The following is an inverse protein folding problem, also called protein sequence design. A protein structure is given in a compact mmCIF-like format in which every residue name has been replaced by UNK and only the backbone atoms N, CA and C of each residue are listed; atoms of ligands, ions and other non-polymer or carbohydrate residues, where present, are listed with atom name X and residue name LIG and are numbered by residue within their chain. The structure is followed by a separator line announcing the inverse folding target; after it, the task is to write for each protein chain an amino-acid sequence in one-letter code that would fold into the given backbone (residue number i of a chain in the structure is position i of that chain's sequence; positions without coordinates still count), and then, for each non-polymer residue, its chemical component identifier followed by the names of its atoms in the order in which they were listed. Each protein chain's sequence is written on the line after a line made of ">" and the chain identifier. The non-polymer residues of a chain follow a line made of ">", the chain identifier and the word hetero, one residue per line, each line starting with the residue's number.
data_IF_315987247887
#
_entry.id   IF_315987247887
#
_cell.length_a   1.000
_cell.length_b   1.000
_cell.length_c   1.000
_cell.angle_alpha   90.00
_cell.angle_beta   90.00
_cell.angle_gamma   90.00
#
_symmetry.space_group_name_H-M   'P 1'
#
loop_
_entity.id
_entity.type
_entity.pdbx_description
1 polymer ?
#
# COMPACT_ATOMS: atom_id res chain seq x y z
N UNK A 1 -12.93 -16.98 15.17
CA UNK A 1 -11.86 -17.38 16.18
C UNK A 1 -10.63 -18.37 14.99
N UNK A 2 -9.87 -18.30 15.86
CA UNK A 2 -8.46 -19.06 15.00
C UNK A 2 -8.04 -19.82 16.05
N UNK A 3 -7.87 -21.89 16.43
CA UNK A 3 -7.42 -22.33 17.42
C UNK A 3 -6.24 -22.45 16.63
N UNK A 4 -5.89 -22.39 17.57
CA UNK A 4 -3.55 -21.93 17.87
C UNK A 4 -3.07 -23.08 19.05
N UNK A 5 -1.85 -23.44 18.67
CA UNK A 5 -1.09 -24.11 19.82
C UNK A 5 -0.41 -22.94 20.17
N UNK A 6 -0.10 -22.79 21.51
CA UNK A 6 0.85 -21.61 21.94
C UNK A 6 1.98 -21.96 22.52
N UNK A 7 3.10 -21.42 22.87
CA UNK A 7 4.27 -22.12 23.96
C UNK A 7 3.98 -21.39 24.90
N UNK A 8 4.31 -21.50 25.92
CA UNK A 8 4.54 -20.76 27.35
C UNK A 8 5.98 -20.81 27.75
N UNK A 9 6.31 -19.09 27.42
CA UNK A 9 7.57 -19.24 27.93
C UNK A 9 8.26 -18.38 28.88
N UNK A 10 9.10 -18.51 29.53
CA UNK A 10 9.71 -17.39 29.97
C UNK A 10 9.73 -15.44 29.73
N UNK A 11 9.06 -14.69 30.08
CA UNK A 11 9.19 -13.52 29.51
C UNK A 11 11.00 -13.08 28.81
N UNK A 12 11.86 -13.60 29.46
CA UNK A 12 13.31 -13.49 29.21
C UNK A 12 13.82 -13.75 27.90
N UNK A 13 13.22 -15.36 27.43
CA UNK A 13 13.74 -15.73 26.55
C UNK A 13 13.03 -15.72 25.62
N UNK A 14 11.69 -15.29 25.37
CA UNK A 14 10.81 -15.07 24.41
C UNK A 14 11.42 -14.49 22.95
N UNK A 15 12.34 -13.15 22.90
CA UNK A 15 12.71 -12.92 22.03
C UNK A 15 13.79 -14.00 20.72
N UNK A 16 14.24 -14.78 22.08
CA UNK A 16 15.36 -15.93 21.30
C UNK A 16 14.43 -17.19 20.86
N UNK A 17 13.62 -17.52 21.34
CA UNK A 17 12.56 -18.68 20.90
C UNK A 17 11.67 -17.87 20.10
N UNK A 18 11.78 -16.85 19.52
CA UNK A 18 10.27 -16.77 18.08
C UNK A 18 11.65 -16.42 17.15
N UNK A 19 13.25 -16.40 17.69
CA UNK A 19 14.03 -16.55 16.18
C UNK A 19 14.10 -17.91 15.88
N UNK A 20 14.58 -18.70 16.95
CA UNK A 20 14.53 -20.26 16.88
C UNK A 20 13.51 -20.95 16.39
N UNK A 21 12.28 -20.58 16.39
CA UNK A 21 11.31 -20.94 16.05
C UNK A 21 10.59 -20.27 15.15
N UNK A 22 11.35 -19.48 13.79
CA UNK A 22 11.43 -18.80 12.95
C UNK A 22 10.20 -20.15 11.86
N UNK A 23 9.60 -19.50 11.64
CA UNK A 23 9.28 -20.74 10.06
C UNK A 23 7.55 -21.31 11.13
N UNK A 24 7.60 -21.21 12.38
CA UNK A 24 6.70 -22.30 13.06
C UNK A 24 5.85 -21.86 13.44
N UNK A 25 6.41 -20.01 13.83
CA UNK A 25 5.34 -19.19 14.92
C UNK A 25 4.24 -18.43 14.25
N UNK A 26 3.24 -17.87 14.47
CA UNK A 26 2.23 -17.04 13.81
C UNK A 26 2.92 -16.08 13.07
N UNK A 27 3.30 -15.89 11.67
CA UNK A 27 3.43 -15.22 10.94
C UNK A 27 2.59 -14.78 9.87
N UNK A 28 1.63 -13.46 10.31
CA UNK A 28 0.51 -13.23 10.06
C UNK A 28 0.49 -11.52 9.75
N UNK A 29 0.59 -11.04 8.80
CA UNK A 29 0.67 -9.08 8.62
C UNK A 29 -0.19 -8.89 9.87
N UNK A 30 -0.30 -7.92 11.20
CA UNK A 30 -1.16 -7.22 11.69
C UNK A 30 -1.40 -8.03 13.25
N UNK A 31 -1.10 -9.02 13.08
CA UNK A 31 -0.64 -10.44 14.60
C UNK A 31 0.30 -10.22 15.19
N UNK A 32 0.07 -10.20 16.34
CA UNK A 32 1.86 -10.83 17.20
C UNK A 32 1.43 -12.08 17.30
N UNK A 33 2.75 -12.41 17.11
CA UNK A 33 3.35 -14.03 17.86
C UNK A 33 3.42 -13.71 19.46
N UNK A 34 3.68 -13.06 19.52
CA UNK A 34 3.88 -13.10 21.40
C UNK A 34 2.88 -12.38 22.29
N UNK A 35 2.08 -13.03 22.91
CA UNK A 35 0.83 -12.22 23.68
C UNK A 35 1.26 -12.74 25.25
N UNK A 36 0.46 -12.00 26.28
CA UNK A 36 0.51 -11.93 27.33
C UNK A 36 -0.01 -13.51 27.67
N UNK A 37 0.28 -13.88 28.92
CA UNK A 37 -0.47 -15.34 29.50
C UNK A 37 -1.31 -14.89 30.83
N UNK A 38 -2.25 -14.10 30.70
CA UNK A 38 -3.15 -14.13 31.29
C UNK A 38 -2.38 -12.52 31.89
N UNK A 39 -2.31 -12.55 33.49
CA UNK A 39 -1.36 -11.70 34.38
C UNK A 39 0.07 -11.61 35.15
N UNK A 40 -0.01 -12.83 34.05
CA UNK A 40 1.61 -13.05 34.51
C UNK A 40 2.96 -11.95 33.62
N UNK A 41 3.52 -11.53 34.62
CA UNK A 41 4.48 -10.98 34.42
C UNK A 41 6.20 -11.33 34.08
N UNK A 42 6.10 -12.52 34.63
CA UNK A 42 7.30 -13.73 34.25
C UNK A 42 7.30 -14.60 33.27
N UNK A 43 6.02 -14.96 32.14
CA UNK A 43 5.70 -15.64 30.96
C UNK A 43 4.96 -15.01 30.31
N UNK A 44 5.42 -15.37 28.98
CA UNK A 44 4.10 -15.50 27.63
C UNK A 44 4.39 -16.40 27.06
N UNK A 45 3.23 -16.09 25.90
CA UNK A 45 2.76 -16.95 24.96
C UNK A 45 3.35 -17.13 23.68
N UNK A 46 3.74 -17.80 22.63
CA UNK A 46 4.47 -17.72 21.78
C UNK A 46 3.86 -18.62 20.98
N UNK A 47 3.03 -17.79 20.27
CA UNK A 47 2.04 -18.51 19.27
C UNK A 47 2.30 -19.49 17.82
N UNK A 48 1.97 -20.57 17.54
CA UNK A 48 2.25 -21.34 16.82
C UNK A 48 1.25 -20.56 15.27
N UNK A 49 2.25 -21.17 14.65
CA UNK A 49 1.13 -21.33 13.17
C UNK A 49 -0.03 -22.26 13.16
N UNK A 50 -1.03 -21.88 12.21
CA UNK A 50 -2.01 -22.99 12.08
C UNK A 50 -1.85 -23.99 11.49
N UNK A 51 -1.86 -25.41 12.40
CA UNK A 51 -1.94 -26.67 11.65
C UNK A 51 -0.35 -27.23 12.65
N UNK A 52 0.32 -26.43 13.14
CA UNK A 52 1.70 -26.78 14.01
C UNK A 52 1.29 -27.76 14.91
N UNK A 53 2.32 -28.69 14.98
CA UNK A 53 2.05 -29.44 16.33
C UNK A 53 3.35 -29.76 17.29
N UNK A 54 2.97 -29.98 17.93
CA UNK A 54 4.75 -30.17 19.09
C UNK A 54 5.19 -31.29 18.44
N UNK A 55 4.72 -32.24 18.00
CA UNK A 55 4.95 -33.80 17.23
C UNK A 55 6.04 -33.50 15.52
N UNK A 56 5.33 -32.08 15.13
CA UNK A 56 5.62 -31.69 13.92
C UNK A 56 6.74 -30.76 13.78
N UNK A 57 7.25 -30.56 14.87
CA UNK A 57 8.36 -29.41 15.21
C UNK A 57 9.35 -30.76 14.38
N UNK A 58 10.53 -29.81 14.38
CA UNK A 58 12.09 -30.80 14.46
C UNK A 58 12.75 -30.94 15.92
N UNK A 59 13.22 -32.05 15.45
CA UNK A 59 13.76 -32.46 16.60
C UNK A 59 14.63 -31.83 17.69
N UNK A 60 15.24 -30.86 17.22
CA UNK A 60 16.40 -29.67 17.37
C UNK A 60 14.97 -28.71 18.56
N UNK A 61 14.26 -28.45 17.59
CA UNK A 61 12.93 -27.57 18.67
C UNK A 61 12.32 -27.70 19.72
N UNK A 62 12.05 -29.37 19.73
CA UNK A 62 11.57 -30.18 20.80
C UNK A 62 12.60 -30.55 21.77
N UNK A 63 13.59 -30.36 21.83
CA UNK A 63 14.47 -30.71 22.81
C UNK A 63 14.85 -29.43 23.07
N UNK A 64 15.04 -27.95 22.34
CA UNK A 64 14.99 -26.63 23.00
C UNK A 64 13.59 -26.56 23.48
N UNK A 65 12.77 -26.76 23.42
CA UNK A 65 11.49 -26.73 23.95
C UNK A 65 11.38 -27.73 25.54
N UNK A 66 11.51 -28.51 25.63
CA UNK A 66 12.33 -29.49 26.93
C UNK A 66 13.21 -29.00 27.73
N UNK A 67 14.34 -28.28 27.17
CA UNK A 67 15.43 -27.94 28.13
C UNK A 67 15.37 -26.17 28.47
N UNK A 68 13.85 -25.70 27.87
CA UNK A 68 14.14 -24.45 28.31
C UNK A 68 12.28 -24.03 29.08
N UNK A 69 11.65 -25.58 29.51
CA UNK A 69 10.89 -25.86 29.79
C UNK A 69 9.31 -25.48 29.69
N UNK A 70 9.68 -25.27 27.74
CA UNK A 70 8.23 -24.54 27.20
C UNK A 70 6.88 -25.57 27.75
N UNK A 71 5.83 -24.82 27.97
CA UNK A 71 4.56 -25.98 27.94
C UNK A 71 3.48 -25.61 27.00
N UNK A 72 3.11 -26.78 26.35
CA UNK A 72 2.24 -25.83 25.21
C UNK A 72 0.98 -26.03 25.78
N UNK A 73 0.24 -24.90 25.60
CA UNK A 73 -1.22 -24.55 25.38
C UNK A 73 -2.27 -24.11 24.60
N UNK A 74 -3.60 -25.11 24.18
CA UNK A 74 -4.22 -24.09 23.75
C UNK A 74 -4.87 -22.46 23.45
N UNK A 75 -4.51 -21.77 22.53
CA UNK A 75 -4.90 -20.33 22.35
C UNK A 75 -5.81 -19.99 21.53
N UNK A 76 -6.96 -19.74 21.65
CA UNK A 76 -7.69 -19.25 20.68
C UNK A 76 -7.90 -17.64 20.63
N UNK A 77 -7.21 -17.58 19.47
CA UNK A 77 -7.05 -16.01 19.03
C UNK A 77 -8.43 -15.71 18.39
N UNK A 78 -8.67 -14.89 18.85
CA UNK A 78 -10.12 -13.49 18.58
C UNK A 78 -9.11 -12.45 17.72
N UNK A 79 -9.89 -12.85 16.48
CA UNK A 79 -9.42 -12.40 15.26
C UNK A 79 -10.46 -10.63 15.01
N UNK A 80 -10.19 -9.75 15.32
CA UNK A 80 -11.51 -8.60 15.58
C UNK A 80 -10.94 -7.73 14.16
N UNK A 81 -11.76 -7.12 13.65
CA UNK A 81 -11.51 -6.14 12.09
C UNK A 81 -10.34 -5.31 12.55
N UNK A 82 -9.73 -4.95 13.38
CA UNK A 82 -8.02 -4.51 12.83
C UNK A 82 -6.86 -5.47 12.68
N UNK A 83 -7.66 -6.70 13.01
CA UNK A 83 -6.26 -7.64 12.82
C UNK A 83 -6.57 -7.93 11.08
N UNK A 84 -7.69 -8.28 10.39
CA UNK A 84 -8.10 -8.24 8.95
C UNK A 84 -7.81 -7.42 8.08
N UNK A 85 -7.06 -7.72 6.81
CA UNK A 85 -6.68 -7.21 5.87
C UNK A 85 -7.77 -6.76 5.13
N UNK A 86 -8.05 -5.59 4.03
CA UNK A 86 -8.95 -5.58 3.24
C UNK A 86 -9.91 -6.37 2.29
N UNK A 87 -9.05 -7.25 1.79
CA UNK A 87 -9.03 -8.54 1.43
C UNK A 87 -10.07 -9.62 2.33
N UNK A 88 -9.44 -10.11 3.54
CA UNK A 88 -10.32 -10.80 4.08
C UNK A 88 -11.28 -10.00 5.29
N UNK A 89 -11.70 -8.90 5.16
CA UNK A 89 -12.84 -8.23 5.52
C UNK A 89 -13.52 -8.20 3.93
N UNK A 90 -13.86 -7.80 3.30
CA UNK A 90 -14.40 -7.92 1.97
C UNK A 90 -14.97 -9.21 1.49
N UNK A 91 -13.85 -10.48 1.53
CA UNK A 91 -14.50 -11.74 1.69
C UNK A 91 -15.25 -12.12 2.32
N UNK A 92 -15.29 -11.33 3.74
CA UNK A 92 -16.95 -11.76 4.72
C UNK A 92 -17.99 -11.00 4.76
N UNK A 93 -17.99 -10.29 3.88
CA UNK A 93 -19.21 -8.77 4.07
C UNK A 93 -19.82 -8.87 2.39
N UNK A 94 -18.89 -9.20 0.93
CA UNK A 94 -19.65 -9.76 0.17
C UNK A 94 -20.59 -10.70 0.14
N UNK A 95 -21.61 -11.26 -1.04
CA UNK A 95 -22.08 -12.38 -1.00
C UNK A 95 -21.09 -13.27 -1.85
N UNK A 96 -21.33 -15.00 -1.30
CA UNK A 96 -20.76 -15.88 -2.30
C UNK A 96 -21.04 -15.59 -3.77
N UNK A 97 -20.16 -15.71 -4.56
CA UNK A 97 -20.07 -15.40 -6.05
C UNK A 97 -19.54 -14.05 -6.34
N UNK A 98 -19.25 -13.21 -5.77
CA UNK A 98 -18.69 -11.91 -5.46
C UNK A 98 -17.20 -11.55 -5.34
N UNK A 99 -16.20 -11.94 -6.07
CA UNK A 99 -14.94 -11.57 -5.88
C UNK A 99 -14.78 -10.45 -5.25
N UNK A 100 -13.42 -9.94 -4.59
CA UNK A 100 -13.03 -8.48 -3.43
C UNK A 100 -12.60 -7.98 -4.85
N UNK A 101 -12.20 -7.34 -5.20
CA UNK A 101 -10.96 -6.13 -5.82
C UNK A 101 -9.68 -7.08 -5.71
N UNK A 102 -8.95 -7.38 -6.69
CA UNK A 102 -7.81 -8.16 -6.42
C UNK A 102 -6.49 -6.75 -5.93
N UNK A 103 -6.70 -6.10 -6.58
CA UNK A 103 -5.95 -4.72 -6.71
C UNK A 103 -6.52 -3.64 -6.75
N UNK A 104 -5.64 -2.47 -6.21
CA UNK A 104 -5.82 -0.78 -6.28
C UNK A 104 -5.42 -0.17 -6.53
N UNK A 105 -4.86 0.79 -7.20
CA UNK A 105 -3.74 1.79 -7.66
C UNK A 105 -3.66 2.97 -6.87
N UNK A 106 -3.14 3.81 -6.43
CA UNK A 106 -2.71 4.99 -5.35
C UNK A 106 -2.28 5.71 -6.13
N UNK A 107 -2.77 7.61 -6.14
CA UNK A 107 -2.65 8.59 -6.63
C UNK A 107 -2.27 9.54 -5.22
N UNK A 108 -1.39 9.88 -4.57
CA UNK A 108 -1.42 10.27 -3.34
C UNK A 108 -2.37 9.61 -2.30
N UNK A 109 -3.33 10.21 -2.03
CA UNK A 109 -4.36 9.97 -0.74
C UNK A 109 -5.56 9.63 -1.78
N UNK A 110 -5.46 9.55 -2.99
CA UNK A 110 -6.86 8.68 -4.01
C UNK A 110 -6.27 7.45 -4.24
N UNK A 111 -7.18 6.66 -3.78
CA UNK A 111 -7.05 4.96 -4.35
C UNK A 111 -8.44 5.32 -5.61
N UNK A 112 -7.84 4.53 -6.78
CA UNK A 112 -8.66 3.93 -8.04
C UNK A 112 -8.71 2.62 -8.21
N UNK A 113 -10.00 2.25 -8.60
CA UNK A 113 -10.64 0.70 -8.49
C UNK A 113 -11.33 0.67 -9.93
N UNK A 114 -11.05 -0.18 -10.63
CA UNK A 114 -11.79 -0.80 -11.23
C UNK A 114 -12.84 -1.88 -11.71
N UNK A 115 -13.74 -1.48 -11.05
CA UNK A 115 -14.81 -2.34 -10.52
C UNK A 115 -15.70 -3.47 -11.25
N UNK A 116 -15.83 -4.24 -11.60
CA UNK A 116 -16.58 -4.81 -12.25
C UNK A 116 -18.07 -5.45 -12.51
N UNK A 117 -18.84 -5.67 -13.21
CA UNK A 117 -20.28 -5.52 -12.88
C UNK A 117 -21.13 -5.97 -11.69
N UNK A 118 -20.57 -7.11 -11.27
CA UNK A 118 -21.10 -7.99 -10.42
C UNK A 118 -20.74 -7.01 -9.25
N UNK A 119 -19.41 -6.53 -8.58
CA UNK A 119 -19.10 -5.12 -7.89
C UNK A 119 -19.84 -4.44 -7.73
N UNK A 120 -20.21 -3.76 -8.75
CA UNK A 120 -21.09 -2.06 -8.62
C UNK A 120 -21.99 -2.05 -7.59
N UNK A 121 -22.87 -2.98 -6.92
CA UNK A 121 -23.83 -3.32 -6.39
C UNK A 121 -23.23 -3.00 -5.04
N UNK A 122 -21.60 -3.36 -4.59
CA UNK A 122 -21.35 -2.89 -3.38
C UNK A 122 -20.21 -2.44 -3.57
N UNK A 123 -19.64 -1.37 -4.10
CA UNK A 123 -19.07 -0.35 -4.76
C UNK A 123 -18.77 0.60 -3.11
N UNK A 124 -19.70 1.36 -2.28
CA UNK A 124 -20.17 1.73 -1.34
C UNK A 124 -18.80 0.95 -0.20
N UNK A 125 -19.50 -0.24 0.08
CA UNK A 125 -18.93 -1.03 1.05
C UNK A 125 -17.74 -1.28 0.63
N UNK A 126 -17.23 -1.81 -0.56
CA UNK A 126 -15.57 -1.94 -0.64
C UNK A 126 -14.54 -0.29 -0.74
N UNK A 127 -15.43 0.93 -0.98
CA UNK A 127 -14.88 2.12 -0.80
C UNK A 127 -14.77 2.26 0.07
N UNK A 128 -15.99 2.09 1.19
CA UNK A 128 -15.90 2.09 3.09
C UNK A 128 -14.42 1.55 3.88
N UNK A 129 -14.12 -0.34 3.03
CA UNK A 129 -13.29 -1.11 3.76
C UNK A 129 -11.96 -0.13 3.48
N UNK A 130 -11.76 0.04 1.86
CA UNK A 130 -10.37 0.81 1.42
C UNK A 130 -9.89 1.89 2.60
N UNK A 131 -10.84 2.64 3.33
CA UNK A 131 -10.37 3.89 3.72
C UNK A 131 -10.24 3.66 4.84
N UNK A 132 -10.61 2.92 5.68
CA UNK A 132 -10.79 2.26 7.22
C UNK A 132 -9.58 1.45 7.16
N UNK A 133 -9.16 0.57 6.08
CA UNK A 133 -7.96 -0.01 5.76
C UNK A 133 -6.87 0.30 5.97
N UNK A 134 -6.75 1.56 4.86
CA UNK A 134 -5.77 2.56 4.52
C UNK A 134 -5.55 3.80 4.96
N UNK A 135 -4.85 4.32 6.27
CA UNK A 135 -5.02 5.65 6.54
C UNK A 135 -4.52 7.05 6.23
N UNK A 136 -3.79 6.13 5.18
CA UNK A 136 -3.20 7.58 3.91
C UNK A 136 -4.76 7.82 3.20
N UNK A 137 -5.54 6.95 2.94
CA UNK A 137 -6.44 7.31 1.97
C UNK A 137 -7.26 8.14 2.42
N UNK A 138 -7.94 9.22 1.78
CA UNK A 138 -9.09 9.93 2.09
C UNK A 138 -10.37 9.73 0.99
N UNK A 139 -10.16 9.73 -0.12
CA UNK A 139 -10.49 9.57 -1.42
C UNK A 139 -11.10 8.13 -1.58
N UNK A 140 -11.83 7.31 -2.46
CA UNK A 140 -11.81 6.40 -3.12
C UNK A 140 -12.64 6.23 -4.07
N UNK A 141 -12.27 6.16 -5.64
CA UNK A 141 -13.34 6.25 -7.03
C UNK A 141 -13.21 5.26 -7.45
N UNK A 142 -14.05 4.99 -8.28
CA UNK A 142 -14.12 3.87 -9.67
C UNK A 142 -14.36 4.33 -10.76
N UNK A 143 -13.47 3.50 -11.79
CA UNK A 143 -13.60 4.33 -12.41
C UNK A 143 -14.99 4.14 -13.98
N UNK A 144 -15.07 4.74 -14.37
CA UNK A 144 -16.61 4.84 -15.30
C UNK A 144 -16.13 4.39 -16.65
N UNK A 145 -16.35 3.56 -17.62
CA UNK A 145 -15.38 3.42 -18.57
C UNK A 145 -15.46 4.24 -19.52
N UNK A 146 -14.77 3.85 -21.08
CA UNK A 146 -13.94 4.42 -21.83
C UNK A 146 -13.67 5.93 -21.90
N UNK A 147 -12.54 6.12 -22.81
CA UNK A 147 -12.06 7.16 -22.71
C UNK A 147 -12.01 7.83 -24.28
N UNK A 148 -13.19 9.30 -24.13
CA UNK A 148 -13.56 9.38 -24.99
C UNK A 148 -12.81 10.93 -25.32
N UNK A 149 -12.41 11.57 -24.97
CA UNK A 149 -12.40 12.94 -24.34
C UNK A 149 -10.58 13.60 -24.80
N UNK A 150 -10.40 14.38 -25.70
CA UNK A 150 -9.37 14.71 -26.22
C UNK A 150 -8.30 14.57 -24.80
N UNK A 151 -8.42 14.75 -23.45
CA UNK A 151 -7.28 15.15 -22.43
C UNK A 151 -7.37 13.59 -21.97
N UNK A 152 -8.10 12.62 -22.25
CA UNK A 152 -7.33 11.10 -22.09
C UNK A 152 -8.24 11.02 -20.58
N UNK A 153 -9.04 11.77 -19.92
CA UNK A 153 -9.36 12.12 -18.55
C UNK A 153 -10.67 11.17 -18.20
N UNK A 154 -10.16 10.17 -17.21
CA UNK A 154 -11.51 8.62 -17.01
C UNK A 154 -12.58 9.41 -16.33
N UNK A 155 -13.81 9.11 -16.58
CA UNK A 155 -14.93 9.68 -15.91
C UNK A 155 -14.68 8.57 -14.72
N UNK A 156 -15.16 9.28 -13.95
CA UNK A 156 -14.66 8.47 -12.31
C UNK A 156 -15.94 9.33 -11.42
N UNK A 157 -16.38 8.04 -10.41
CA UNK A 157 -17.47 8.22 -9.56
C UNK A 157 -16.69 8.05 -7.78
N UNK A 158 -16.88 9.09 -7.49
CA UNK A 158 -16.69 9.18 -5.82
C UNK A 158 -17.33 8.23 -5.16
N UNK A 159 -16.94 7.01 -4.48
CA UNK A 159 -17.42 5.59 -3.85
C UNK A 159 -17.16 5.86 -2.49
N UNK A 160 -16.35 6.40 -1.85
CA UNK A 160 -16.23 6.40 -0.59
C UNK A 160 -15.45 7.83 -0.42
N UNK A 161 -15.63 8.59 0.89
CA UNK A 161 -14.34 9.46 1.28
C UNK A 161 -14.96 10.87 0.63
N UNK A 162 -14.16 11.99 1.14
CA UNK A 162 -14.42 13.05 0.55
C UNK A 162 -14.17 13.39 -0.71
N UNK A 163 -14.77 14.38 -1.74
CA UNK A 163 -15.17 14.44 -3.08
C UNK A 163 -14.04 15.41 -3.14
N UNK A 164 -12.50 14.90 -2.89
CA UNK A 164 -11.49 15.96 -3.11
C UNK A 164 -10.68 15.11 -4.68
N UNK A 165 -10.55 15.51 -5.31
CA UNK A 165 -9.72 14.61 -6.36
C UNK A 165 -8.22 15.64 -6.38
N UNK A 166 -8.04 16.86 -5.90
CA UNK A 166 -7.07 17.13 -5.87
C UNK A 166 -5.50 16.84 -4.92
N UNK A 167 -4.79 16.01 -5.67
CA UNK A 167 -3.43 15.33 -4.56
C UNK A 167 -1.88 15.48 -4.90
N UNK A 168 -1.25 15.21 -3.95
CA UNK A 168 0.35 15.66 -4.52
C UNK A 168 1.08 14.05 -4.58
N UNK A 169 1.69 13.50 -5.51
CA UNK A 169 2.22 12.35 -5.95
C UNK A 169 3.77 13.10 -5.57
N UNK A 170 5.01 12.30 -5.43
CA UNK A 170 6.39 12.24 -5.25
C UNK A 170 6.78 11.03 -6.04
N UNK A 171 7.28 11.19 -7.25
CA UNK A 171 8.01 10.51 -8.01
C UNK A 171 9.80 11.14 -8.73
N UNK A 172 10.48 10.14 -7.93
CA UNK A 172 12.01 10.45 -7.84
C UNK A 172 12.36 11.84 -7.34
N UNK A 173 12.00 11.94 -6.34
CA UNK A 173 12.22 12.95 -5.29
C UNK A 173 11.17 14.09 -5.96
N UNK A 174 10.62 14.18 -7.23
CA UNK A 174 9.90 15.78 -7.49
C UNK A 174 8.29 15.41 -7.14
N UNK A 175 7.84 16.82 -6.47
CA UNK A 175 6.62 16.42 -5.99
C UNK A 175 5.62 16.95 -6.91
N UNK A 176 4.44 16.61 -7.54
CA UNK A 176 3.41 16.59 -8.29
C UNK A 176 2.08 16.92 -7.63
N UNK A 177 1.62 17.79 -8.33
CA UNK A 177 0.33 18.64 -7.54
C UNK A 177 -0.61 18.24 -8.81
N UNK A 178 -1.42 17.33 -8.61
CA UNK A 178 -2.63 17.58 -9.71
C UNK A 178 -4.34 17.02 -9.22
N UNK A 179 -5.15 17.81 -10.15
CA UNK A 179 -6.14 17.20 -9.70
C UNK A 179 -6.55 16.14 -11.46
N UNK A 180 -7.10 15.11 -10.19
CA UNK A 180 -7.13 13.04 -10.89
C UNK A 180 -8.02 13.43 -11.93
N UNK A 181 -9.18 14.51 -11.61
CA UNK A 181 -10.33 14.33 -12.29
C UNK A 181 -9.96 15.47 -14.09
N UNK A 182 -8.68 16.08 -14.17
CA UNK A 182 -8.29 16.98 -15.30
C UNK A 182 -7.19 16.20 -16.05
N UNK A 183 -6.37 15.58 -15.23
CA UNK A 183 -4.74 15.41 -16.24
C UNK A 183 -4.88 13.87 -15.84
N UNK A 184 -4.66 12.87 -17.02
CA UNK A 184 -3.77 12.16 -17.16
C UNK A 184 -2.90 11.67 -16.39
N UNK A 185 -2.94 10.42 -15.17
CA UNK A 185 -1.44 10.23 -14.51
C UNK A 185 -1.52 8.37 -14.43
N UNK A 186 -0.37 8.13 -14.52
CA UNK A 186 -0.46 6.28 -14.39
C UNK A 186 1.18 6.73 -13.74
N UNK A 187 1.11 5.89 -12.38
CA UNK A 187 2.43 5.70 -11.72
C UNK A 187 3.40 4.61 -11.98
N UNK A 188 2.78 3.73 -12.63
CA UNK A 188 3.37 2.34 -13.46
C UNK A 188 4.53 2.99 -14.44
N UNK A 189 4.17 4.39 -15.27
CA UNK A 189 5.58 4.60 -15.98
C UNK A 189 6.42 5.50 -15.81
N UNK A 190 6.47 5.44 -14.54
CA UNK A 190 7.31 5.98 -13.57
C UNK A 190 8.73 5.43 -13.25
N UNK A 191 8.95 4.14 -14.08
CA UNK A 191 10.00 3.41 -14.33
C UNK A 191 10.96 3.54 -15.50
N UNK A 192 10.02 3.87 -16.28
CA UNK A 192 9.91 3.98 -17.84
C UNK A 192 10.05 5.53 -18.41
N UNK A 193 9.94 6.27 -17.85
CA UNK A 193 9.91 7.99 -17.42
C UNK A 193 11.55 8.40 -17.23
N UNK A 194 11.71 7.52 -16.15
CA UNK A 194 13.30 7.65 -15.35
C UNK A 194 14.20 7.17 -16.37
N UNK A 195 14.21 6.14 -16.91
CA UNK A 195 15.10 5.49 -17.81
C UNK A 195 15.35 5.84 -18.85
N UNK A 196 14.21 6.96 -19.86
CA UNK A 196 14.21 7.85 -21.00
C UNK A 196 15.36 9.05 -20.57
N UNK A 197 14.76 9.34 -20.09
CA UNK A 197 15.30 10.54 -18.88
C UNK A 197 17.12 10.62 -18.37
N UNK A 198 17.17 9.27 -18.09
CA UNK A 198 18.35 9.12 -18.02
C UNK A 198 19.69 8.61 -18.72
N UNK A 199 18.81 8.04 -20.08
CA UNK A 199 19.47 8.05 -21.22
C UNK A 199 19.64 9.00 -22.04
N UNK A 200 19.43 10.43 -21.58
CA UNK A 200 19.48 11.41 -22.51
C UNK A 200 21.03 11.90 -22.25
N UNK A 201 22.04 12.44 -23.34
CA UNK A 201 23.11 13.60 -22.84
C UNK A 201 22.58 14.67 -21.76
N UNK A 202 23.88 14.49 -21.10
CA UNK A 202 23.92 15.99 -20.23
C UNK A 202 24.25 17.07 -20.78
N UNK A 203 23.61 18.15 -20.63
CA UNK A 203 22.99 19.37 -21.06
C UNK A 203 22.37 19.70 -22.36
N UNK A 204 21.96 18.81 -22.48
CA UNK A 204 20.87 18.61 -23.57
C UNK A 204 19.47 18.97 -23.82
N UNK A 205 18.89 19.43 -25.00
CA UNK A 205 17.67 20.00 -24.30
C UNK A 205 16.51 19.03 -24.98
N UNK A 206 15.57 18.75 -24.19
CA UNK A 206 14.33 17.99 -24.29
C UNK A 206 12.91 18.73 -24.54
N UNK A 207 12.31 18.34 -25.73
CA UNK A 207 11.04 18.96 -26.47
C UNK A 207 10.28 18.05 -25.77
N UNK A 208 9.15 18.19 -24.64
CA UNK A 208 8.28 16.93 -24.74
C UNK A 208 6.68 18.06 -24.94
N UNK A 209 6.50 17.66 -26.29
CA UNK A 209 5.40 18.14 -27.04
C UNK A 209 3.84 17.46 -26.22
N UNK A 210 3.84 17.13 -25.28
CA UNK A 210 2.35 16.38 -24.34
C UNK A 210 3.21 16.58 -23.25
N UNK A 211 3.35 17.42 -22.28
CA UNK A 211 4.15 17.53 -21.44
C UNK A 211 3.12 17.13 -20.38
N UNK A 212 1.85 17.88 -19.79
CA UNK A 212 0.78 17.69 -19.30
C UNK A 212 1.35 18.10 -18.14
N UNK A 213 1.47 17.58 -16.71
CA UNK A 213 1.76 17.73 -15.34
C UNK A 213 3.49 17.83 -15.34
N UNK A 214 4.33 17.04 -16.29
CA UNK A 214 6.05 17.60 -16.75
C UNK A 214 6.41 16.00 -15.90
N UNK A 215 5.70 14.80 -16.09
CA UNK A 215 6.91 13.63 -15.45
C UNK A 215 8.06 13.36 -16.24
N UNK A 216 8.25 13.84 -17.72
CA UNK A 216 9.61 13.68 -18.13
C UNK A 216 10.20 14.91 -18.08
N UNK A 217 9.57 16.15 -18.16
CA UNK A 217 10.08 17.54 -18.04
C UNK A 217 10.63 17.84 -16.53
N UNK A 218 10.17 17.33 -15.29
CA UNK A 218 10.96 18.06 -14.35
C UNK A 218 11.90 17.30 -13.89
N UNK A 219 12.13 16.08 -13.88
CA UNK A 219 12.99 14.85 -14.29
C UNK A 219 14.21 15.46 -14.80
N UNK A 220 14.05 16.07 -16.02
CA UNK A 220 14.88 16.31 -17.35
C UNK A 220 15.88 17.15 -16.48
N UNK A 221 14.85 18.29 -15.79
CA UNK A 221 15.54 19.79 -15.89
C UNK A 221 16.19 19.64 -14.49
N UNK A 222 15.97 18.87 -13.43
CA UNK A 222 16.60 18.49 -12.16
C UNK A 222 18.07 17.50 -12.41
N UNK A 223 18.24 17.00 -13.98
CA UNK A 223 19.29 16.70 -14.40
C UNK A 223 20.29 17.98 -14.81
N UNK A 224 20.12 18.87 -15.14
CA UNK A 224 20.63 19.71 -15.61
C UNK A 224 20.28 19.93 -17.51
N UNK A 225 19.22 19.37 -17.99
CA UNK A 225 18.74 19.57 -19.27
C UNK A 225 18.26 20.76 -19.28
N UNK A 226 18.05 21.74 -20.62
CA UNK A 226 17.12 22.78 -21.13
C UNK A 226 15.81 21.60 -21.49
N UNK A 227 14.67 22.53 -20.79
CA UNK A 227 13.33 21.47 -20.99
C UNK A 227 12.41 23.16 -22.06
N UNK A 228 11.88 22.47 -22.95
CA UNK A 228 10.65 22.86 -23.66
C UNK A 228 9.55 22.08 -23.92
N UNK A 229 8.49 22.83 -23.91
CA UNK A 229 7.37 21.53 -23.79
C UNK A 229 6.15 22.92 -23.71
N UNK A 230 4.51 22.22 -24.46
CA UNK A 230 3.87 22.66 -24.38
C UNK A 230 2.56 21.57 -24.02
N UNK A 231 2.51 22.55 -22.66
CA UNK A 231 1.36 21.46 -21.74
C UNK A 231 0.20 21.80 -22.82
N UNK A 232 -0.67 20.65 -22.43
CA UNK A 232 -2.25 21.08 -23.01
C UNK A 232 -3.59 21.75 -21.72
N UNK A 233 -2.60 21.79 -20.29
CA UNK A 233 -3.24 22.13 -19.46
C UNK A 233 -2.22 23.53 -18.52
N UNK A 234 -3.31 24.64 -18.90
CA UNK A 234 -2.73 25.86 -18.55
C UNK A 234 -2.21 25.94 -17.54
N UNK A 235 -2.36 25.45 -15.91
CA UNK A 235 -1.88 25.86 -15.02
C UNK A 235 -0.47 24.64 -15.00
N UNK A 236 0.23 24.09 -15.42
CA UNK A 236 1.34 23.27 -14.85
C UNK A 236 2.29 23.94 -15.17
N UNK A 237 2.52 24.72 -16.32
CA UNK A 237 3.95 25.51 -16.93
C UNK A 237 4.11 26.63 -15.93
N UNK A 238 3.04 27.32 -15.18
CA UNK A 238 3.48 28.59 -14.30
C UNK A 238 4.41 28.17 -13.17
N UNK A 239 4.39 26.75 -12.87
CA UNK A 239 5.42 26.46 -11.41
C UNK A 239 7.11 26.08 -11.72
N UNK A 240 6.92 25.86 -13.36
CA UNK A 240 8.09 25.77 -13.88
C UNK A 240 9.33 26.62 -13.84
N UNK A 241 8.83 28.01 -14.29
CA UNK A 241 9.49 28.95 -14.06
C UNK A 241 9.64 29.75 -13.10
N UNK A 242 9.28 29.32 -12.10
CA UNK A 242 9.41 29.75 -10.54
C UNK A 242 10.47 29.05 -9.41
N UNK A 243 10.71 27.90 -9.77
CA UNK A 243 11.40 26.76 -8.68
C UNK A 243 12.88 26.97 -9.65
N UNK A 244 13.47 27.41 -11.03
CA UNK A 244 14.61 27.53 -11.29
C UNK A 244 15.35 28.62 -11.20
N UNK A 245 14.83 30.10 -10.59
CA UNK A 245 15.05 31.26 -10.73
C UNK A 245 15.31 32.02 -9.14
N UNK A 246 15.75 31.08 -8.31
CA UNK A 246 16.08 31.77 -7.01
C UNK A 246 17.41 31.86 -6.72
N UNK A 247 18.79 32.08 -6.98
CA UNK A 247 19.82 32.38 -6.33
C UNK A 247 19.60 32.62 -4.85
N UNK A 248 19.32 31.82 -3.97
CA UNK A 248 19.67 32.18 -2.26
C UNK A 248 21.14 33.43 -2.42
N UNK A 249 20.19 34.47 -1.86
CA UNK A 249 20.99 35.43 -1.62
C UNK A 249 21.55 35.57 0.06
N UNK A 250 23.06 35.13 0.05
CA UNK A 250 24.22 35.38 1.24
C UNK A 250 24.43 36.51 0.95
#
# INVERSE_FOLDING_TARGET
>A
MLGLLALRAPNRKCSELMKAFRGFTLDRPRLRCIVADGDSKETKLLLLEEGVTLEGLPTELRALAETEGLTAVPYNLELGYSMLSADAVLKRLLPAGVDAPSSFETIGHIAHLNLRDEQLPYRHVIGAVLLDKNPHLRTVVNKLGSIENEYRVFDMEVIAGEPRLETEVTQHGSKFRLDFSKVYWNSRLESEHLRLVSSLPAAGVLVDMMAGIGPFAVPAAQRGLTVGGRGGDNDGVRNERRRAGQPTAG
#
